data_IF_322271566856
#
_entry.id   IF_322271566856
#
_cell.length_a   1.000
_cell.length_b   1.000
_cell.length_c   1.000
_cell.angle_alpha   90.00
_cell.angle_beta   90.00
_cell.angle_gamma   90.00
#
_symmetry.space_group_name_H-M   'P 1'
#
loop_
_entity.id
_entity.type
_entity.pdbx_description
1 polymer ?
#
# COMPACT_ATOMS: atom_id res chain seq x y z
N UNK A 1 -2.04 18.71 21.65
CA UNK A 1 -0.89 19.37 20.18
C UNK A 1 -1.76 19.42 19.50
N UNK A 2 -1.34 20.96 18.92
CA UNK A 2 -2.09 21.57 17.84
C UNK A 2 -1.96 20.79 16.48
N UNK A 3 -3.37 20.16 16.09
CA UNK A 3 -3.98 20.03 15.24
C UNK A 3 -2.97 20.19 13.71
N UNK A 4 -2.92 21.93 13.72
CA UNK A 4 -1.73 21.91 12.56
C UNK A 4 -0.30 21.75 12.52
N UNK A 5 0.06 21.49 13.91
CA UNK A 5 1.50 20.53 14.10
C UNK A 5 1.26 19.16 13.64
N UNK A 6 0.26 18.29 14.03
CA UNK A 6 0.06 17.05 13.24
C UNK A 6 0.17 16.83 11.87
N UNK A 7 -0.70 17.71 11.45
CA UNK A 7 -0.62 17.98 9.51
C UNK A 7 0.66 18.76 9.02
N UNK A 8 1.66 19.28 9.72
CA UNK A 8 3.03 19.49 8.87
C UNK A 8 4.16 18.62 9.24
N UNK A 9 3.55 17.80 10.54
CA UNK A 9 4.22 16.20 10.84
C UNK A 9 3.73 15.43 9.79
N UNK A 10 2.34 15.02 9.47
CA UNK A 10 1.99 13.82 7.98
C UNK A 10 2.62 14.75 6.62
N UNK A 11 2.49 15.81 6.61
CA UNK A 11 3.37 16.21 5.01
C UNK A 11 5.08 15.63 5.27
N UNK A 12 5.69 16.11 6.60
CA UNK A 12 7.08 15.71 6.33
C UNK A 12 7.08 14.22 6.25
N UNK A 13 5.87 13.41 7.11
CA UNK A 13 5.82 11.58 6.51
C UNK A 13 5.54 10.88 5.89
N UNK A 14 5.15 12.09 5.16
CA UNK A 14 4.80 11.91 3.40
C UNK A 14 5.80 11.87 2.37
N UNK A 15 6.53 13.17 2.51
CA UNK A 15 7.79 13.71 1.75
C UNK A 15 8.87 12.80 2.29
N UNK A 16 9.34 11.65 3.13
CA UNK A 16 10.06 11.35 3.16
C UNK A 16 9.91 9.69 2.87
N UNK A 17 9.00 9.47 2.19
CA UNK A 17 8.52 8.16 1.56
C UNK A 17 9.89 7.64 0.78
N UNK A 18 10.57 8.40 0.03
CA UNK A 18 11.80 8.09 -0.69
C UNK A 18 12.95 7.14 0.46
N UNK A 19 13.51 8.44 1.44
CA UNK A 19 13.90 7.55 2.09
C UNK A 19 13.91 6.40 3.72
N UNK A 20 12.50 6.06 3.45
CA UNK A 20 11.94 5.10 4.14
C UNK A 20 11.78 4.01 3.23
N UNK A 21 11.31 4.03 2.11
CA UNK A 21 11.73 2.90 1.08
C UNK A 21 13.07 2.17 1.25
N UNK A 22 14.16 3.40 0.89
CA UNK A 22 15.72 2.95 1.38
C UNK A 22 15.84 1.90 2.45
N UNK A 23 15.53 3.03 3.38
CA UNK A 23 15.83 2.66 4.93
C UNK A 23 15.54 1.13 5.28
N UNK A 24 14.20 1.02 4.41
CA UNK A 24 13.13 -0.47 5.06
C UNK A 24 14.29 -1.58 4.26
N UNK A 25 14.41 -1.12 3.24
CA UNK A 25 15.57 -2.12 2.23
C UNK A 25 17.13 -1.85 2.68
N UNK A 26 17.49 -1.28 3.45
CA UNK A 26 18.68 -1.32 4.39
C UNK A 26 18.82 -2.18 5.18
N UNK A 27 17.60 -2.21 6.17
CA UNK A 27 17.08 -3.21 7.43
C UNK A 27 16.98 -4.36 7.30
N UNK A 28 16.43 -4.77 6.08
CA UNK A 28 15.95 -5.79 5.27
C UNK A 28 17.46 -6.87 5.04
N UNK A 29 18.69 -5.84 4.32
CA UNK A 29 19.66 -6.64 4.22
C UNK A 29 20.62 -7.00 5.13
N UNK A 30 20.57 -6.54 6.40
CA UNK A 30 20.92 -7.08 7.27
C UNK A 30 20.81 -8.62 7.98
N UNK A 31 19.65 -8.92 7.53
CA UNK A 31 18.72 -10.11 7.99
C UNK A 31 19.77 -11.63 7.95
N UNK A 32 19.29 -12.46 8.18
CA UNK A 32 20.16 -13.54 8.37
C UNK A 32 18.82 -14.63 8.38
N UNK A 33 19.44 -16.08 7.93
CA UNK A 33 18.30 -16.91 7.89
C UNK A 33 16.97 -17.07 7.37
N UNK A 34 16.89 -16.18 6.23
CA UNK A 34 15.64 -16.12 5.15
C UNK A 34 16.36 -17.07 4.19
N UNK A 35 14.59 -17.90 4.00
CA UNK A 35 15.32 -19.15 2.55
C UNK A 35 15.66 -18.68 1.04
N UNK A 36 16.47 -19.55 0.93
CA UNK A 36 16.60 -19.27 -0.55
C UNK A 36 15.88 -19.57 -1.30
N UNK A 37 15.65 -18.74 -2.55
CA UNK A 37 13.93 -18.55 -3.43
C UNK A 37 13.81 -20.23 -4.23
N UNK A 38 14.98 -21.32 -4.06
CA UNK A 38 14.41 -22.28 -4.33
C UNK A 38 13.57 -23.57 -3.56
N UNK A 39 13.80 -22.72 -2.29
CA UNK A 39 13.14 -23.27 -0.80
C UNK A 39 11.61 -22.62 -0.95
N UNK A 40 11.26 -22.09 -1.63
CA UNK A 40 9.83 -20.99 -1.46
C UNK A 40 9.06 -21.72 -2.78
N UNK A 41 7.94 -22.17 -2.36
CA UNK A 41 6.62 -22.26 -3.63
C UNK A 41 5.83 -21.54 -3.67
N UNK A 42 5.58 -20.78 -3.33
CA UNK A 42 4.89 -19.10 -2.50
C UNK A 42 5.14 -18.17 -1.88
N UNK A 43 4.37 -17.08 -1.79
CA UNK A 43 4.88 -16.44 -1.33
C UNK A 43 3.47 -15.57 -0.53
N UNK A 44 3.25 -15.69 0.55
CA UNK A 44 1.89 -14.59 1.21
C UNK A 44 2.10 -13.55 1.79
N UNK A 45 1.70 -12.63 1.54
CA UNK A 45 1.76 -11.14 2.03
C UNK A 45 0.65 -10.88 2.83
N UNK A 46 0.92 -11.03 4.49
CA UNK A 46 -0.16 -10.57 5.32
C UNK A 46 -0.54 -9.46 5.76
N UNK A 47 -1.57 -8.92 5.47
CA UNK A 47 -1.37 -7.22 6.16
C UNK A 47 -2.84 -6.36 5.81
N UNK A 48 -3.09 -5.50 6.83
CA UNK A 48 -4.54 -4.47 6.57
C UNK A 48 -3.83 -3.19 6.33
N UNK A 49 -5.13 -2.69 5.48
CA UNK A 49 -4.70 -1.30 5.02
C UNK A 49 -3.53 -0.89 4.69
N UNK A 50 -2.74 -0.41 5.19
CA UNK A 50 -1.02 0.00 4.46
C UNK A 50 -0.33 -1.33 4.55
N UNK A 51 -0.46 -2.06 5.32
CA UNK A 51 0.24 -3.38 5.27
C UNK A 51 -0.26 -4.20 3.48
N UNK A 52 -1.58 -4.21 3.70
CA UNK A 52 -2.26 -4.58 2.51
C UNK A 52 -1.43 -3.93 1.25
N UNK A 53 -1.47 -2.87 1.09
CA UNK A 53 -1.53 -1.63 0.24
C UNK A 53 0.39 -2.38 -0.39
N UNK A 54 0.42 -2.45 0.82
CA UNK A 54 2.65 -2.53 0.18
C UNK A 54 2.88 -4.02 -0.12
N UNK A 55 2.24 -4.46 0.01
CA UNK A 55 1.66 -6.16 -0.74
C UNK A 55 1.33 -6.02 -2.19
N UNK A 56 0.06 -5.23 -2.42
CA UNK A 56 -0.42 -4.65 -3.59
C UNK A 56 1.02 -4.46 -4.88
N UNK A 57 1.38 -2.88 -3.95
CA UNK A 57 2.41 -2.85 -5.06
C UNK A 57 3.64 -3.95 -5.04
N UNK A 58 4.32 -4.73 -4.15
CA UNK A 58 4.90 -5.43 -4.40
C UNK A 58 4.61 -6.53 -5.19
N UNK A 59 3.40 -7.13 -5.07
CA UNK A 59 2.74 -7.88 -6.37
C UNK A 59 2.66 -7.51 -7.68
N UNK A 60 2.59 -6.51 -7.68
CA UNK A 60 1.97 -5.52 -8.91
C UNK A 60 3.71 -5.43 -9.66
N UNK A 61 4.73 -4.90 -9.06
CA UNK A 61 5.97 -4.81 -9.30
C UNK A 61 6.80 -5.87 -10.09
N UNK A 62 6.34 -7.28 -9.56
CA UNK A 62 7.52 -8.62 -9.85
C UNK A 62 6.30 -9.64 -10.21
N UNK A 63 5.35 -9.46 -10.80
CA UNK A 63 4.07 -10.62 -11.24
C UNK A 63 4.58 -11.08 -12.56
N UNK A 64 5.72 -10.22 -13.08
CA UNK A 64 6.35 -10.34 -14.62
C UNK A 64 7.26 -11.30 -14.36
N UNK A 65 8.04 -10.70 -12.61
CA UNK A 65 10.06 -10.73 -12.93
C UNK A 65 10.03 -12.34 -12.11
N UNK A 66 9.20 -12.42 -11.02
CA UNK A 66 9.16 -13.55 -9.87
C UNK A 66 8.58 -14.70 -10.51
N UNK A 67 8.94 -16.10 -10.85
CA UNK A 67 7.89 -17.12 -11.08
C UNK A 67 7.07 -17.62 -10.03
N UNK A 68 7.16 -17.24 -8.72
CA UNK A 68 6.86 -17.60 -7.49
C UNK A 68 5.78 -17.18 -7.34
N UNK A 69 4.32 -17.41 -7.16
CA UNK A 69 3.31 -17.17 -6.76
C UNK A 69 3.37 -15.52 -5.44
N UNK A 70 2.45 -14.88 -5.45
CA UNK A 70 2.49 -13.88 -4.64
C UNK A 70 1.21 -13.97 -4.30
N UNK A 71 0.75 -14.20 -3.56
CA UNK A 71 -0.68 -13.94 -2.65
C UNK A 71 -0.82 -12.54 -1.48
N UNK A 72 -1.76 -11.82 -1.12
CA UNK A 72 -1.83 -10.57 -0.34
C UNK A 72 -2.79 -11.03 -0.61
N UNK A 73 -3.29 -11.37 1.23
CA UNK A 73 -4.17 -11.76 2.01
C UNK A 73 -4.64 -10.48 3.05
N UNK A 74 -6.12 -10.31 3.66
CA UNK A 74 -6.30 -9.41 4.61
C UNK A 74 -7.89 -10.11 5.27
N UNK A 75 -7.19 -11.49 5.71
CA UNK A 75 -8.28 -12.00 6.38
C UNK A 75 -8.12 -13.12 7.21
N UNK A 76 -8.48 -13.33 8.09
CA UNK A 76 -8.71 -14.65 9.30
C UNK A 76 -8.15 -15.71 8.43
N UNK A 77 -8.70 -16.47 7.38
CA UNK A 77 -8.74 -17.62 6.45
C UNK A 77 -7.47 -17.65 5.76
N UNK A 78 -6.69 -18.44 5.29
CA UNK A 78 -5.28 -18.77 4.88
C UNK A 78 -5.71 -19.50 3.75
N UNK A 79 -5.18 -19.06 2.21
CA UNK A 79 -5.00 -20.55 1.07
C UNK A 79 -4.50 -21.73 1.49
N UNK A 80 -5.30 -22.49 1.56
CA UNK A 80 -4.71 -24.08 1.65
C UNK A 80 -3.50 -24.75 1.32
N UNK A 81 -2.88 -23.43 0.30
CA UNK A 81 -1.26 -24.15 -0.56
C UNK A 81 -0.14 -23.30 0.75
N UNK A 82 -0.38 -22.78 1.94
CA UNK A 82 0.08 -22.51 2.48
C UNK A 82 0.76 -23.43 3.26
N UNK A 83 2.25 -23.71 3.34
CA UNK A 83 2.76 -24.80 4.17
C UNK A 83 4.35 -24.45 4.18
N UNK A 84 4.85 -25.60 4.57
CA UNK A 84 6.48 -25.59 5.05
C UNK A 84 7.65 -24.93 4.30
N UNK A 85 6.99 -24.76 2.77
CA UNK A 85 7.63 -23.84 1.73
C UNK A 85 7.07 -22.58 0.77
N UNK A 86 6.12 -22.68 1.82
CA UNK A 86 5.64 -20.89 1.94
C UNK A 86 7.03 -19.81 2.95
N UNK A 87 6.97 -18.83 2.26
CA UNK A 87 7.65 -17.68 2.35
C UNK A 87 5.91 -16.58 3.30
N UNK A 88 6.04 -16.35 4.46
CA UNK A 88 4.73 -15.28 4.88
C UNK A 88 5.56 -14.66 5.35
N UNK A 89 5.42 -13.35 5.01
CA UNK A 89 5.46 -12.06 5.12
C UNK A 89 4.38 -11.25 5.87
N UNK A 90 4.33 -10.78 6.96
CA UNK A 90 3.49 -10.27 8.19
C UNK A 90 3.73 -9.04 8.08
N UNK A 91 2.99 -8.02 7.47
CA UNK A 91 2.93 -6.17 7.90
C UNK A 91 2.02 -5.96 8.92
N UNK A 92 2.08 -5.70 10.17
CA UNK A 92 1.37 -4.96 11.15
C UNK A 92 2.47 -3.71 11.71
N UNK A 93 1.84 -2.21 11.57
CA UNK A 93 3.10 -1.49 12.12
C UNK A 93 2.78 -1.28 13.30
N UNK A 94 1.81 -1.93 13.93
CA UNK A 94 1.71 -1.35 15.44
C UNK A 94 2.05 -3.45 16.39
N UNK A 95 2.10 -3.93 15.46
CA UNK A 95 2.23 -6.27 15.51
C UNK A 95 0.54 -6.33 16.12
N UNK A 96 0.25 -5.37 16.42
CA UNK A 96 -0.76 -6.06 17.19
C UNK A 96 -2.79 -6.08 16.28
N UNK A 97 -2.60 -6.09 15.06
CA UNK A 97 -3.68 -5.78 14.23
C UNK A 97 -4.07 -7.43 14.14
N UNK A 98 -4.87 -7.97 14.79
CA UNK A 98 -5.29 -9.24 15.17
C UNK A 98 -5.97 -10.24 13.61
N UNK A 99 -6.21 -9.76 12.65
CA UNK A 99 -6.44 -10.87 11.55
C UNK A 99 -4.85 -10.91 10.93
N UNK A 100 -3.93 -10.12 11.10
CA UNK A 100 -2.66 -10.69 10.49
C UNK A 100 -1.65 -11.56 11.75
N UNK A 101 -2.01 -10.98 12.63
CA UNK A 101 -1.33 -11.78 14.10
C UNK A 101 -2.14 -13.28 14.12
N UNK A 102 -3.58 -13.30 13.90
CA UNK A 102 -3.86 -14.82 13.98
C UNK A 102 -3.70 -15.81 12.55
N UNK A 103 -3.64 -15.08 11.63
CA UNK A 103 -2.92 -15.62 9.88
C UNK A 103 -1.66 -15.87 10.31
N UNK A 104 -0.40 -15.05 11.26
CA UNK A 104 0.56 -15.12 10.96
C UNK A 104 0.68 -16.74 11.46
N UNK A 105 -0.29 -16.62 12.51
CA UNK A 105 -0.14 -17.76 13.90
C UNK A 105 -0.55 -19.07 12.86
N UNK A 106 -1.59 -19.18 12.47
CA UNK A 106 -2.06 -20.09 11.50
C UNK A 106 -0.92 -20.81 10.65
N UNK A 107 -0.30 -19.56 9.82
CA UNK A 107 0.81 -19.95 8.74
C UNK A 107 2.10 -20.54 9.67
N UNK A 108 2.50 -20.18 11.31
CA UNK A 108 3.43 -20.72 11.31
C UNK A 108 2.85 -22.52 12.42
N UNK A 109 1.94 -22.75 12.46
CA UNK A 109 1.38 -23.64 12.74
C UNK A 109 1.52 -24.59 10.96
N UNK A 110 1.32 -24.45 9.95
CA UNK A 110 1.41 -25.27 8.68
C UNK A 110 2.93 -25.39 8.48
N UNK A 111 4.26 -24.91 9.30
CA UNK A 111 5.46 -25.03 9.01
C UNK A 111 5.94 -23.67 8.44
N UNK A 112 5.18 -22.62 7.87
CA UNK A 112 5.86 -21.35 6.99
C UNK A 112 6.90 -20.68 7.78
N UNK A 113 7.59 -20.27 6.71
CA UNK A 113 8.51 -19.77 6.80
C UNK A 113 7.91 -18.03 7.43
N UNK A 114 8.25 -17.59 8.13
CA UNK A 114 7.57 -16.17 9.08
C UNK A 114 8.78 -14.97 8.88
N UNK A 115 8.76 -14.00 8.11
CA UNK A 115 8.81 -12.79 8.37
C UNK A 115 8.00 -11.57 8.83
N UNK A 116 8.09 -10.85 9.58
CA UNK A 116 7.56 -10.14 10.64
C UNK A 116 8.21 -8.77 10.77
N UNK A 117 7.30 -7.44 9.30
CA UNK A 117 7.63 -6.38 9.86
C UNK A 117 6.88 -5.82 10.68
N UNK A 118 7.03 -5.21 11.68
CA UNK A 118 6.48 -4.57 12.46
C UNK A 118 7.38 -3.55 13.51
N UNK A 119 6.91 -2.76 14.57
CA UNK A 119 7.81 -1.40 15.33
C UNK A 119 7.67 -2.40 16.95
N UNK A 120 6.73 -3.88 16.82
CA UNK A 120 6.69 -4.19 17.95
C UNK A 120 5.59 -5.17 17.96
N UNK A 121 5.18 -5.29 19.86
CA UNK A 121 3.87 -5.76 19.60
C UNK A 121 3.75 -7.59 19.51
N UNK A 122 2.76 -7.80 20.16
CA UNK A 122 2.47 -9.32 19.97
C UNK A 122 3.40 -9.91 18.65
N UNK A 123 3.18 -9.15 17.26
CA UNK A 123 3.42 -9.60 16.50
C UNK A 123 5.03 -10.39 16.58
N UNK A 124 6.09 -9.38 17.13
CA UNK A 124 7.29 -9.21 17.00
C UNK A 124 7.63 -10.30 18.02
N UNK A 125 6.78 -10.46 19.15
CA UNK A 125 6.85 -11.54 20.23
C UNK A 125 6.97 -13.56 19.53
N UNK A 126 5.68 -13.04 18.80
CA UNK A 126 5.34 -14.38 18.20
C UNK A 126 5.97 -14.89 17.60
N UNK A 127 6.93 -14.11 16.64
CA UNK A 127 7.56 -13.82 15.63
C UNK A 127 9.03 -14.55 16.25
N UNK A 128 9.51 -13.93 17.09
CA UNK A 128 10.39 -14.51 17.49
C UNK A 128 10.71 -15.71 18.39
N UNK A 129 9.87 -15.92 19.26
CA UNK A 129 9.28 -17.32 19.74
C UNK A 129 9.28 -18.73 18.71
N UNK A 130 9.11 -18.25 17.62
CA UNK A 130 8.83 -19.70 16.63
C UNK A 130 9.69 -19.42 15.67
N UNK A 131 11.12 -18.82 15.69
CA UNK A 131 12.27 -18.43 15.03
C UNK A 131 12.03 -17.85 13.73
N UNK A 132 11.17 -17.06 13.53
CA UNK A 132 10.57 -16.36 12.42
C UNK A 132 11.65 -14.84 12.52
N UNK A 133 11.73 -14.33 11.40
CA UNK A 133 12.42 -12.98 11.25
C UNK A 133 11.82 -11.94 11.66
N UNK A 134 12.58 -10.34 12.24
CA UNK A 134 12.10 -9.32 12.69
C UNK A 134 12.68 -8.72 11.85
N UNK A 135 11.87 -7.63 10.92
CA UNK A 135 12.13 -6.26 10.31
C UNK A 135 11.73 -5.50 11.44
N UNK A 136 12.87 -4.28 12.35
CA UNK A 136 11.97 -3.92 13.27
C UNK A 136 11.52 -2.12 12.67
N UNK A 137 10.58 -2.04 12.38
CA UNK A 137 9.68 -0.75 11.88
C UNK A 137 10.44 0.22 13.29
N UNK A 138 11.29 1.31 12.51
CA UNK A 138 11.89 2.77 13.36
C UNK A 138 10.51 3.66 14.77
N UNK A 139 10.51 3.72 15.38
CA UNK A 139 9.64 4.37 16.19
C UNK A 139 9.53 5.58 15.70
N UNK A 140 10.31 5.94 15.72
CA UNK A 140 9.87 7.39 14.39
C UNK A 140 8.54 7.84 13.26
N UNK A 141 8.57 6.52 12.44
CA UNK A 141 7.94 6.57 11.49
C UNK A 141 6.44 6.23 11.85
N UNK A 142 5.93 6.96 12.61
CA UNK A 142 4.25 7.34 13.17
C UNK A 142 3.14 8.18 12.55
N UNK A 143 2.22 8.15 12.11
CA UNK A 143 1.33 6.73 12.34
C UNK A 143 1.51 5.88 11.39
N UNK A 144 1.27 4.63 11.78
CA UNK A 144 1.45 3.34 10.66
C UNK A 144 0.80 3.33 9.51
N UNK A 145 -0.03 4.75 8.77
CA UNK A 145 0.10 4.87 8.04
C UNK A 145 1.42 5.39 6.65
N UNK A 146 2.53 5.85 7.96
CA UNK A 146 3.14 6.28 7.63
C UNK A 146 4.39 5.41 6.83
N UNK A 147 4.50 4.22 7.64
CA UNK A 147 4.85 2.83 7.76
C UNK A 147 5.38 2.07 6.39
N UNK A 148 4.45 3.12 5.24
CA UNK A 148 4.11 2.37 3.78
C UNK A 148 5.56 2.59 3.35
N UNK A 149 6.63 3.07 2.73
CA UNK A 149 7.71 3.43 2.53
C UNK A 149 8.64 2.32 2.90
N UNK A 150 8.79 2.21 4.25
CA UNK A 150 9.74 1.49 4.76
C UNK A 150 9.09 -0.58 4.47
N UNK A 151 7.68 -0.51 4.34
CA UNK A 151 7.30 -1.97 4.44
C UNK A 151 7.71 -2.17 2.81
N UNK A 152 7.20 -1.09 1.91
CA UNK A 152 7.70 -1.67 0.52
C UNK A 152 9.54 -1.79 0.45
N UNK A 153 9.90 -1.33 1.27
CA UNK A 153 11.46 -1.30 0.95
C UNK A 153 11.95 -2.71 1.75
N UNK A 154 11.33 -3.09 2.90
CA UNK A 154 11.49 -4.33 3.54
C UNK A 154 10.91 -5.36 2.89
N UNK A 155 10.08 -5.63 2.41
CA UNK A 155 9.61 -6.65 0.85
C UNK A 155 11.00 -6.55 -0.03
N UNK A 156 11.03 -4.94 -0.23
CA UNK A 156 12.35 -5.83 -1.61
C UNK A 156 13.56 -5.77 -1.00
N UNK A 157 14.11 -6.04 0.06
CA UNK A 157 14.99 -5.95 0.82
C UNK A 157 15.01 -7.77 1.08
N UNK A 158 14.01 -8.05 1.43
CA UNK A 158 13.24 -9.34 2.03
C UNK A 158 13.67 -10.36 0.70
N UNK A 159 13.15 -10.08 -0.69
CA UNK A 159 13.03 -10.40 -1.89
C UNK A 159 14.41 -10.75 -2.79
N UNK A 160 15.23 -9.54 -2.57
CA UNK A 160 16.71 -9.48 -2.69
C UNK A 160 17.48 -10.62 -1.94
N UNK A 161 17.64 -10.31 -0.83
CA UNK A 161 18.46 -11.14 0.04
C UNK A 161 17.34 -12.70 0.00
N UNK A 162 16.29 -13.41 -0.56
CA UNK A 162 15.84 -14.79 -1.27
C UNK A 162 16.62 -15.08 -2.31
N UNK A 163 16.88 -14.01 -3.12
CA UNK A 163 17.55 -14.29 -4.23
C UNK A 163 16.37 -14.26 -5.79
N UNK A 164 14.77 -14.02 -4.93
CA UNK A 164 13.70 -13.65 -5.98
C UNK A 164 13.38 -12.43 -6.63
N UNK A 165 14.11 -11.51 -6.43
CA UNK A 165 14.41 -9.90 -6.93
C UNK A 165 15.97 -9.70 -6.83
N UNK A 166 16.40 -9.81 -8.24
CA UNK A 166 17.70 -9.26 -8.34
C UNK A 166 18.08 -7.68 -7.95
N UNK A 167 17.23 -7.38 -9.23
CA UNK A 167 16.94 -6.03 -9.61
C UNK A 167 16.51 -4.82 -8.58
N UNK A 168 16.61 -5.15 -6.95
CA UNK A 168 15.70 -4.12 -5.91
C UNK A 168 16.72 -3.18 -5.84
N UNK A 169 17.97 -3.06 -5.93
CA UNK A 169 18.84 -1.93 -5.41
C UNK A 169 18.88 -1.11 -6.19
N UNK A 170 18.64 -1.25 -7.81
CA UNK A 170 18.35 -0.46 -8.92
C UNK A 170 16.75 -0.09 -8.98
N UNK A 171 15.92 -0.50 -8.57
CA UNK A 171 14.90 -0.08 -8.68
C UNK A 171 14.41 1.11 -7.56
N UNK A 172 15.36 0.62 -6.54
CA UNK A 172 15.06 1.82 -5.44
C UNK A 172 15.66 3.13 -4.91
N UNK A 173 17.10 2.60 -5.82
CA UNK A 173 17.78 3.89 -6.22
C UNK A 173 17.25 4.98 -7.85
N UNK A 174 17.16 4.20 -8.61
CA UNK A 174 15.82 5.00 -9.64
C UNK A 174 14.76 5.38 -9.27
N UNK A 175 13.86 5.22 -7.81
CA UNK A 175 12.39 5.30 -7.61
C UNK A 175 12.81 6.48 -6.25
N UNK A 176 14.03 6.53 -6.13
CA UNK A 176 14.62 7.62 -5.29
C UNK A 176 14.77 8.71 -5.19
N UNK A 177 15.45 8.56 -6.41
CA UNK A 177 15.98 9.56 -7.76
C UNK A 177 14.18 10.74 -7.78
N UNK A 178 13.50 9.85 -8.77
CA UNK A 178 12.40 10.02 -9.08
C UNK A 178 11.88 10.73 -7.98
N UNK A 179 11.07 10.10 -7.16
CA UNK A 179 10.76 10.67 -5.62
C UNK A 179 10.99 12.12 -5.07
N UNK A 180 12.04 12.11 -4.89
CA UNK A 180 12.84 13.45 -4.71
C UNK A 180 12.74 14.67 -5.69
N UNK A 181 12.56 14.10 -7.10
CA UNK A 181 12.16 15.61 -8.05
C UNK A 181 10.58 15.39 -7.39
N UNK A 182 9.74 14.11 -7.46
CA UNK A 182 8.38 14.81 -7.43
C UNK A 182 8.21 15.74 -6.02
N UNK A 183 8.34 15.16 -4.92
CA UNK A 183 9.18 15.78 -3.37
C UNK A 183 8.69 17.42 -3.66
N UNK A 184 9.92 17.83 -4.53
CA UNK A 184 10.27 19.01 -4.83
C UNK A 184 9.16 20.03 -5.45
N UNK A 185 8.25 19.04 -6.31
CA UNK A 185 7.30 19.46 -7.05
C UNK A 185 6.04 20.07 -6.41
N UNK A 186 5.74 19.57 -5.08
CA UNK A 186 4.59 19.01 -4.44
C UNK A 186 5.00 20.07 -3.16
N UNK A 187 6.02 20.32 -2.74
CA UNK A 187 6.48 21.37 -2.19
C UNK A 187 6.18 23.07 -2.93
N UNK A 188 5.53 23.44 -4.00
CA UNK A 188 5.24 24.21 -4.40
C UNK A 188 3.51 24.36 -4.23
N UNK A 189 3.54 25.79 -4.37
CA UNK A 189 2.48 26.57 -3.42
C UNK A 189 1.16 26.01 -4.38
N UNK A 190 1.54 25.76 -5.54
CA UNK A 190 0.30 25.44 -6.85
C UNK A 190 0.98 24.31 -7.44
N UNK A 191 0.55 23.19 -6.46
CA UNK A 191 1.15 21.65 -7.39
C UNK A 191 -0.17 20.95 -7.43
N UNK A 192 0.01 19.67 -7.95
CA UNK A 192 -0.69 18.85 -9.07
C UNK A 192 -1.76 18.78 -7.80
N UNK A 193 -1.34 18.15 -6.57
CA UNK A 193 -1.53 17.52 -5.57
C UNK A 193 -2.98 18.49 -4.75
N UNK A 194 -2.38 19.75 -4.51
CA UNK A 194 -3.28 20.68 -4.46
C UNK A 194 -4.51 21.28 -4.91
N UNK A 195 -4.12 20.99 -6.31
CA UNK A 195 -5.30 21.48 -7.70
C UNK A 195 -6.26 20.12 -7.23
N UNK A 196 -5.78 19.04 -7.35
CA UNK A 196 -6.47 17.65 -7.50
C UNK A 196 -7.41 18.01 -5.98
N UNK A 197 -6.88 18.24 -4.62
CA UNK A 197 -7.58 18.24 -3.45
C UNK A 197 -8.52 19.57 -3.41
N UNK A 198 -8.28 20.75 -4.39
CA UNK A 198 -9.63 21.52 -4.05
C UNK A 198 -10.80 20.93 -5.37
N UNK A 199 -10.54 19.89 -6.15
CA UNK A 199 -11.21 19.19 -7.05
C UNK A 199 -12.23 18.60 -6.19
N UNK A 200 -11.74 18.11 -5.62
CA UNK A 200 -12.29 16.19 -5.01
C UNK A 200 -12.36 16.46 -3.89
N UNK A 201 -12.44 17.44 -3.01
CA UNK A 201 -13.09 17.57 -1.75
C UNK A 201 -14.80 17.45 -1.74
N UNK A 202 -14.57 16.46 -0.60
CA UNK A 202 -16.15 16.70 -0.51
C UNK A 202 -17.30 15.75 -1.76
N UNK A 203 -16.56 15.33 -2.27
CA UNK A 203 -16.71 14.42 -3.54
C UNK A 203 -16.48 12.80 -3.45
N UNK A 204 -17.23 11.77 -3.53
CA UNK A 204 -17.06 10.36 -3.42
C UNK A 204 -16.49 10.47 -4.84
N UNK A 205 -14.96 9.67 -4.21
CA UNK A 205 -13.74 9.50 -5.48
C UNK A 205 -13.66 7.52 -5.70
N UNK A 206 -14.12 8.07 -7.00
CA UNK A 206 -13.66 6.67 -7.42
C UNK A 206 -12.09 6.31 -8.29
N UNK A 207 -11.15 5.60 -7.42
CA UNK A 207 -9.77 5.87 -8.15
C UNK A 207 -9.79 4.55 -8.95
N UNK A 208 -9.39 5.25 -10.44
CA UNK A 208 -9.16 3.68 -10.89
C UNK A 208 -7.99 3.64 -12.29
N UNK A 209 -7.15 2.41 -11.87
CA UNK A 209 -6.07 2.53 -12.87
C UNK A 209 -6.19 0.91 -13.54
N UNK A 210 -5.06 0.82 -14.66
CA UNK A 210 -4.89 -0.43 -15.05
C UNK A 210 -4.30 -1.47 -14.08
N UNK A 211 -4.76 -2.66 -14.55
CA UNK A 211 -3.98 -3.89 -13.46
C UNK A 211 -2.77 -4.39 -14.07
N UNK A 212 -2.06 -4.83 -13.30
CA UNK A 212 -1.29 -4.42 -11.98
C UNK A 212 -1.15 -2.93 -11.01
N UNK A 213 -0.39 -1.96 -11.92
CA UNK A 213 0.66 -0.71 -11.53
C UNK A 213 -0.54 0.17 -11.27
N UNK A 214 -1.57 0.52 -12.10
CA UNK A 214 -2.46 1.91 -11.97
C UNK A 214 -3.41 0.94 -10.72
N UNK A 215 -3.81 -0.21 -10.37
CA UNK A 215 -4.93 -0.68 -9.62
C UNK A 215 -4.00 -0.73 -8.18
N UNK A 216 -3.05 -1.13 -8.27
CA UNK A 216 -2.39 -0.83 -6.96
C UNK A 216 -1.99 0.54 -6.47
N UNK A 217 -1.91 1.12 -7.31
CA UNK A 217 -2.16 2.85 -6.78
C UNK A 217 -3.52 3.35 -6.47
N UNK A 218 -4.38 3.04 -7.42
CA UNK A 218 -5.88 3.37 -6.74
C UNK A 218 -5.71 2.82 -5.45
N UNK A 219 -5.59 1.61 -4.95
CA UNK A 219 -5.81 1.08 -3.78
C UNK A 219 -4.98 1.46 -2.52
N UNK A 220 -4.10 2.43 -2.57
CA UNK A 220 -3.31 3.35 -2.17
C UNK A 220 -4.49 4.45 -1.82
N UNK A 221 -4.43 5.10 -2.89
CA UNK A 221 -5.46 6.16 -3.10
C UNK A 221 -6.63 6.37 -1.86
N UNK A 222 -7.55 5.36 -2.48
CA UNK A 222 -8.43 4.85 -2.00
C UNK A 222 -8.26 4.45 -0.34
N UNK A 223 -7.32 3.98 0.33
CA UNK A 223 -7.18 3.95 1.33
C UNK A 223 -6.86 5.40 2.40
N UNK A 224 -5.62 6.17 1.54
CA UNK A 224 -5.41 7.53 2.08
C UNK A 224 -6.69 8.68 1.85
N UNK A 225 -7.85 8.60 1.15
CA UNK A 225 -8.66 9.35 0.76
C UNK A 225 -9.71 9.03 2.36
N UNK A 226 -9.45 7.52 2.37
CA UNK A 226 -10.66 6.97 3.12
C UNK A 226 -9.84 7.26 4.73
N UNK A 227 -8.60 7.22 5.00
CA UNK A 227 -8.72 7.26 6.44
C UNK A 227 -8.08 8.89 6.87
N UNK A 228 -6.88 9.14 5.99
CA UNK A 228 -6.40 10.65 5.88
C UNK A 228 -7.18 12.01 5.49
N UNK A 229 -7.86 12.15 4.37
CA UNK A 229 -8.92 12.83 4.26
C UNK A 229 -10.51 12.53 5.06
N UNK A 230 -10.67 11.68 5.41
CA UNK A 230 -11.87 10.73 5.71
C UNK A 230 -13.01 10.89 5.16
N UNK A 231 -12.91 10.78 3.73
CA UNK A 231 -13.36 11.40 2.45
C UNK A 231 -13.84 9.68 2.16
N UNK A 232 -15.25 9.42 1.81
CA UNK A 232 -15.41 8.47 0.64
C UNK A 232 -15.08 7.99 -0.53
N UNK A 233 -14.23 6.58 -0.89
CA UNK A 233 -13.30 6.62 -1.58
C UNK A 233 -13.66 4.91 -2.55
N UNK A 234 -14.02 5.02 -3.56
CA UNK A 234 -13.90 3.41 -4.32
C UNK A 234 -12.75 3.01 -5.01
N UNK A 235 -12.39 1.62 -5.49
CA UNK A 235 -11.45 1.92 -6.66
C UNK A 235 -12.70 0.71 -8.03
N UNK A 236 -12.11 1.22 -8.89
CA UNK A 236 -12.42 0.16 -9.99
C UNK A 236 -11.13 0.17 -11.11
N UNK A 237 -10.99 -1.06 -11.53
CA UNK A 237 -9.81 -1.34 -12.55
C UNK A 237 -9.88 -1.43 -13.92
N UNK A 238 -8.83 -1.16 -14.78
CA UNK A 238 -9.15 -1.53 -15.86
C UNK A 238 -8.08 -2.63 -16.27
N UNK A 239 -8.56 -3.45 -17.39
CA UNK A 239 -9.57 -3.10 -18.46
C UNK A 239 -11.15 -3.86 -17.98
N UNK A 240 -11.33 -4.63 -16.75
CA UNK A 240 -12.56 -5.22 -16.62
C UNK A 240 -13.42 -4.19 -16.42
N UNK A 241 -13.38 -2.58 -15.51
CA UNK A 241 -14.09 -1.73 -15.37
C UNK A 241 -14.87 -1.50 -16.96
N UNK A 242 -14.29 -1.87 -17.81
CA UNK A 242 -14.86 -1.07 -19.51
C UNK A 242 -15.96 -2.27 -20.36
N UNK A 243 -16.01 -3.84 -19.33
CA UNK A 243 -17.08 -4.34 -19.83
C UNK A 243 -18.37 -4.40 -18.48
N UNK A 244 -18.28 -3.76 -17.52
CA UNK A 244 -19.28 -3.65 -16.89
C UNK A 244 -19.45 -2.15 -15.90
N UNK A 245 -18.86 -1.56 -15.98
CA UNK A 245 -19.23 0.31 -15.43
C UNK A 245 -19.73 0.74 -16.36
N UNK A 246 -19.25 0.72 -17.36
CA UNK A 246 -19.30 1.36 -18.80
C UNK A 246 -21.18 1.47 -18.69
N UNK A 247 -21.65 0.67 -18.47
CA UNK A 247 -23.13 0.25 -18.34
C UNK A 247 -23.66 1.37 -17.64
N UNK A 248 -23.08 1.58 -16.14
CA UNK A 248 -24.02 2.14 -15.31
C UNK A 248 -23.84 3.80 -15.66
N UNK A 249 -22.89 4.18 -16.06
CA UNK A 249 -22.82 5.84 -17.06
C UNK A 249 -23.51 5.92 -18.05
N UNK A 250 -24.35 5.14 -18.68
CA UNK A 250 -24.30 5.06 -20.47
C UNK A 250 -26.24 5.66 -19.40
N UNK A 251 -26.62 5.32 -18.85
CA UNK A 251 -28.36 5.37 -18.22
C UNK A 251 -27.87 6.85 -16.99
N UNK A 252 -26.94 7.30 -16.62
CA UNK A 252 -26.68 8.44 -15.37
C UNK A 252 -27.24 9.43 -15.74
N UNK A 253 -27.71 10.24 -15.50
CA UNK A 253 -27.92 12.17 -15.59
C UNK A 253 -26.76 12.07 -14.64
N UNK A 254 -25.96 13.72 -14.85
CA UNK A 254 -24.16 13.79 -14.67
C UNK A 254 -24.54 14.21 -13.02
N UNK A 255 -23.52 13.10 -12.44
CA UNK A 255 -23.57 12.88 -11.40
C UNK A 255 -22.91 13.94 -9.92
N UNK A 256 -23.69 14.69 -9.46
CA UNK A 256 -23.44 15.81 -9.05
C UNK A 256 -22.61 15.00 -7.78
N UNK A 257 -21.61 15.66 -7.07
CA UNK A 257 -20.54 15.34 -5.80
C UNK A 257 -19.97 13.56 -6.31
N UNK A 258 -19.94 13.40 -7.58
CA UNK A 258 -18.97 12.10 -7.50
C UNK A 258 -17.48 12.53 -8.56
N UNK A 259 -16.63 11.72 -8.70
CA UNK A 259 -15.28 12.14 -9.11
C UNK A 259 -14.60 10.44 -10.07
N UNK A 260 -13.91 11.02 -10.86
CA UNK A 260 -13.09 9.84 -10.87
C UNK A 260 -11.89 10.29 -11.19
N UNK A 261 -10.80 9.55 -10.83
CA UNK A 261 -9.59 9.71 -10.62
C UNK A 261 -8.83 8.69 -11.40
N UNK A 262 -8.17 8.53 -12.48
CA UNK A 262 -7.35 7.86 -13.32
C UNK A 262 -6.40 7.95 -13.15
N UNK A 263 -5.53 6.78 -12.66
CA UNK A 263 -4.18 7.08 -12.66
C UNK A 263 -3.48 5.85 -13.65
N UNK A 264 -2.45 7.10 -14.34
CA UNK A 264 -1.93 6.25 -15.56
C UNK A 264 -0.59 6.81 -15.35
N UNK A 265 0.14 5.99 -16.56
CA UNK A 265 1.83 5.75 -16.26
C UNK A 265 2.68 5.21 -17.70
N UNK A 266 3.55 5.62 -17.89
CA UNK A 266 4.28 5.08 -18.94
C UNK A 266 4.20 3.95 -19.61
N UNK A 267 4.14 2.45 -18.52
CA UNK A 267 4.37 0.81 -18.57
C UNK A 267 2.91 0.41 -18.03
N UNK A 268 1.87 1.28 -19.30
CA UNK A 268 0.55 1.07 -19.51
C UNK A 268 0.48 0.11 -20.89
N UNK A 269 0.11 -1.19 -20.74
CA UNK A 269 -0.69 -2.08 -21.74
C UNK A 269 -1.18 -0.91 -23.07
N UNK A 270 -0.57 -1.23 -24.36
CA UNK A 270 -1.10 -0.08 -25.53
C UNK A 270 -2.29 -0.43 -25.54
N UNK A 271 -3.26 -1.57 -25.41
CA UNK A 271 -4.87 -1.93 -25.34
C UNK A 271 -5.31 -1.05 -24.31
N UNK A 272 -4.82 -1.43 -23.46
CA UNK A 272 -5.14 -0.72 -21.76
C UNK A 272 -5.92 1.13 -21.89
N UNK A 273 -4.38 1.02 -22.28
CA UNK A 273 -4.08 3.04 -22.08
C UNK A 273 -5.19 3.81 -23.36
N UNK A 274 -5.21 2.95 -24.24
CA UNK A 274 -6.38 3.15 -25.72
C UNK A 274 -7.73 3.16 -25.32
N UNK A 275 -7.93 1.66 -24.20
CA UNK A 275 -9.37 1.60 -23.64
C UNK A 275 -9.42 2.90 -22.69
N UNK A 276 -8.90 3.27 -21.61
CA UNK A 276 -8.71 4.47 -20.75
C UNK A 276 -8.88 5.63 -21.70
N UNK A 277 -8.31 5.82 -22.70
CA UNK A 277 -8.61 6.92 -23.29
C UNK A 277 -10.08 7.21 -23.99
N UNK A 278 -10.68 5.99 -24.41
CA UNK A 278 -11.85 6.05 -24.87
C UNK A 278 -12.75 6.02 -23.35
N UNK A 279 -12.62 5.82 -22.58
CA UNK A 279 -13.25 5.86 -20.98
C UNK A 279 -13.21 7.14 -20.76
N UNK A 280 -12.17 7.76 -20.92
CA UNK A 280 -11.81 9.55 -20.38
C UNK A 280 -12.87 10.24 -21.67
N UNK A 281 -13.10 10.27 -22.63
CA UNK A 281 -14.11 10.28 -23.40
C UNK A 281 -15.25 10.07 -23.42
N UNK A 282 -15.69 8.90 -22.69
CA UNK A 282 -17.13 8.67 -22.76
C UNK A 282 -18.09 9.08 -21.48
N UNK A 283 -16.56 9.26 -20.08
CA UNK A 283 -16.94 10.00 -19.15
C UNK A 283 -17.01 11.56 -19.29
N UNK A 284 -16.99 11.67 -20.25
CA UNK A 284 -16.82 13.32 -20.32
C UNK A 284 -18.38 13.82 -20.55
N UNK A 285 -18.43 15.03 -19.64
CA UNK A 285 -20.00 15.29 -19.44
C UNK A 285 -20.73 15.01 -18.15
N UNK A 286 -20.22 13.31 -17.91
CA UNK A 286 -21.28 12.79 -17.07
C UNK A 286 -20.85 12.67 -15.67
N UNK A 287 -19.46 13.07 -15.22
CA UNK A 287 -18.53 13.10 -13.95
C UNK A 287 -17.64 13.50 -14.35
N UNK A 288 -17.24 14.18 -13.28
CA UNK A 288 -15.81 14.82 -13.28
C UNK A 288 -14.56 14.01 -13.31
N UNK A 289 -13.97 14.35 -14.42
CA UNK A 289 -12.39 13.15 -14.22
C UNK A 289 -11.48 13.70 -14.47
N UNK A 290 -10.46 13.67 -13.65
CA UNK A 290 -9.18 13.81 -13.21
C UNK A 290 -7.86 12.47 -13.57
N UNK A 291 -7.07 13.16 -14.68
CA UNK A 291 -6.16 12.32 -15.43
C UNK A 291 -4.41 12.72 -14.54
N UNK A 292 -4.06 11.66 -13.58
CA UNK A 292 -3.09 11.88 -12.85
C UNK A 292 -2.48 10.87 -13.65
N UNK A 293 -1.04 11.76 -13.78
CA UNK A 293 -0.11 10.47 -14.53
C UNK A 293 1.72 10.38 -13.27
N UNK A 294 1.81 9.33 -13.18
CA UNK A 294 2.73 8.83 -12.92
C UNK A 294 4.25 9.22 -13.67
N UNK A 295 5.34 9.43 -13.26
CA UNK A 295 6.59 9.52 -13.68
C UNK A 295 7.99 8.78 -13.34
N UNK A 296 8.83 8.60 -13.82
CA UNK A 296 10.07 7.60 -13.88
C UNK A 296 10.38 6.65 -14.53
N UNK A 297 11.53 6.34 -14.68
CA UNK A 297 12.33 5.44 -15.32
C UNK A 297 12.08 4.11 -15.57
N UNK A 298 11.64 3.95 -14.22
CA UNK A 298 11.11 1.98 -13.87
C UNK A 298 9.69 2.02 -13.60
N UNK A 299 9.27 0.74 -13.28
CA UNK A 299 7.27 0.89 -13.13
C UNK A 299 7.25 0.78 -11.58
N UNK A 300 8.47 0.65 -10.77
CA UNK A 300 8.23 1.01 -9.48
C UNK A 300 8.47 2.43 -9.19
N UNK A 301 9.40 3.07 -9.91
CA UNK A 301 9.40 5.08 -9.72
C UNK A 301 8.01 5.31 -10.34
N UNK A 302 7.59 4.93 -11.41
CA UNK A 302 6.41 5.24 -12.20
C UNK A 302 5.09 5.03 -11.08
N UNK A 303 5.10 4.12 -10.16
CA UNK A 303 3.91 3.70 -9.34
C UNK A 303 4.11 4.46 -8.14
N UNK A 304 5.31 4.68 -7.38
CA UNK A 304 5.16 4.90 -6.44
C UNK A 304 5.20 6.58 -6.59
N UNK A 305 5.56 7.29 -7.65
CA UNK A 305 5.30 9.08 -7.77
C UNK A 305 3.73 8.55 -7.91
N UNK A 306 2.70 8.19 -8.48
CA UNK A 306 1.54 7.79 -8.38
C UNK A 306 1.15 8.11 -6.93
N UNK A 307 1.57 7.13 -6.22
CA UNK A 307 1.32 6.99 -4.66
C UNK A 307 1.40 7.88 -4.48
N UNK A 308 2.49 8.66 -4.14
CA UNK A 308 3.13 10.04 -3.67
C UNK A 308 2.56 11.49 -4.01
N UNK A 309 1.86 11.55 -4.84
CA UNK A 309 0.66 12.62 -5.33
C UNK A 309 -0.43 11.99 -4.44
N UNK A 310 -1.39 10.97 -4.55
CA UNK A 310 -2.12 10.20 -3.83
C UNK A 310 -1.96 11.16 -2.26
N UNK A 311 -0.94 10.50 -1.54
CA UNK A 311 -0.87 10.72 -0.39
C UNK A 311 -0.44 11.89 -0.26
N UNK A 312 -0.17 12.94 -0.84
CA UNK A 312 -0.39 14.37 -0.60
C UNK A 312 -1.22 15.13 -0.81
N UNK A 313 -2.50 14.69 -2.24
CA UNK A 313 -3.69 15.21 -2.09
C UNK A 313 -4.46 14.94 -0.75
N UNK A 314 -5.12 13.53 -0.50
CA UNK A 314 -5.50 12.97 1.07
C UNK A 314 -5.21 14.30 1.97
N UNK A 315 -3.69 14.72 2.24
CA UNK A 315 -3.76 15.28 3.31
C UNK A 315 -3.50 16.90 3.04
N UNK A 316 -3.69 17.49 1.43
CA UNK A 316 -4.28 18.68 1.45
C UNK A 316 -5.77 18.74 1.66
N UNK A 317 -6.77 17.73 0.83
CA UNK A 317 -8.12 17.89 1.41
C UNK A 317 -8.28 17.65 2.99
N UNK A 318 -7.50 17.00 3.36
CA UNK A 318 -7.54 17.03 5.21
C UNK A 318 -7.70 18.53 5.70
N UNK A 319 -6.70 18.82 5.19
CA UNK A 319 -5.91 20.23 5.74
C UNK A 319 -7.28 21.43 5.49
N UNK A 320 -7.20 21.49 4.36
CA UNK A 320 -8.74 21.49 3.10
C UNK A 320 -10.34 21.99 4.84
N UNK A 321 -10.40 20.52 5.37
CA UNK A 321 -11.28 20.56 5.72
C UNK A 321 -11.29 20.46 7.47
N UNK A 322 -10.11 21.22 7.46
CA UNK A 322 -9.65 21.46 9.36
C UNK A 322 -9.65 20.26 10.35
N UNK A 323 -9.22 18.67 9.18
CA UNK A 323 -9.22 17.55 10.48
C UNK A 323 -7.72 16.92 10.21
N UNK A 324 -7.58 16.44 11.46
CA UNK A 324 -6.65 15.74 12.26
C UNK A 324 -6.25 14.59 11.03
N UNK A 325 -5.24 14.72 10.70
CA UNK A 325 -5.07 13.63 9.46
C UNK A 325 -4.62 12.13 10.52
N UNK A 326 -4.16 12.26 11.45
CA UNK A 326 -3.48 11.07 12.04
C UNK A 326 -4.68 10.79 13.25
N UNK A 327 -5.80 11.30 13.48
CA UNK A 327 -6.90 11.16 14.41
C UNK A 327 -8.17 9.98 13.25
N UNK A 328 -7.76 8.38 14.17
CA UNK A 328 -8.87 7.48 13.39
C UNK A 328 -9.80 6.53 14.63
N UNK A 329 -10.95 7.75 14.65
CA UNK A 329 -11.67 7.56 16.08
C UNK A 329 -12.62 5.95 15.94
N UNK A 330 -13.22 5.64 15.18
CA UNK A 330 -13.58 4.24 14.96
C UNK A 330 -12.32 3.67 15.10
N UNK A 331 -11.35 3.53 14.64
CA UNK A 331 -10.06 1.93 14.59
C UNK A 331 -9.71 1.70 15.85
N UNK A 332 -9.63 3.50 16.74
CA UNK A 332 -9.19 3.36 18.30
C UNK A 332 -10.31 2.40 18.88
N UNK A 333 -11.41 2.59 18.85
CA UNK A 333 -12.61 1.99 19.70
C UNK A 333 -12.94 0.94 19.06
N UNK A 334 -12.90 0.67 17.88
CA UNK A 334 -12.91 -1.01 17.72
C UNK A 334 -11.51 -1.40 18.71
N UNK A 335 -10.96 -1.51 18.66
CA UNK A 335 -9.49 -2.17 18.81
C UNK A 335 -9.13 -2.00 20.84
N UNK A 336 -10.12 -1.07 21.17
CA UNK A 336 -10.20 -0.91 22.78
C UNK A 336 -11.36 -1.65 23.02
N UNK A 337 -12.68 -1.93 21.98
CA UNK A 337 -14.03 -2.66 22.74
C UNK A 337 -14.24 -3.92 22.35
N UNK A 338 -13.58 -4.57 21.16
CA UNK A 338 -13.80 -5.98 20.21
C UNK A 338 -12.27 -6.61 20.39
N UNK A 339 -11.52 -6.57 20.19
CA UNK A 339 -9.98 -7.53 19.49
C UNK A 339 -9.04 -7.59 21.09
N UNK A 340 -9.40 -8.51 21.74
CA UNK A 340 -8.43 -8.75 22.76
C UNK A 340 -7.55 -9.81 21.75
N UNK A 341 -5.91 -9.69 22.13
CA UNK A 341 -5.09 -10.16 21.14
C UNK A 341 -5.34 -11.72 21.44
N UNK A 342 -5.12 -12.42 20.49
CA UNK A 342 -4.86 -14.38 20.32
C UNK A 342 -4.90 -14.75 21.71
N UNK A 343 -5.64 -15.32 22.39
CA UNK A 343 -4.70 -16.10 23.27
C UNK A 343 -3.15 -17.09 22.85
N UNK A 344 -2.36 -16.61 23.99
CA UNK A 344 -0.95 -17.14 23.79
C UNK A 344 -1.08 -18.93 23.12
N UNK A 345 -1.07 -19.19 22.56
CA UNK A 345 -1.31 -20.79 22.11
C UNK A 345 -0.56 -21.41 23.13
N UNK A 346 -0.98 -21.84 24.24
CA UNK A 346 -0.08 -22.78 24.62
C UNK A 346 0.60 -23.66 24.65
N UNK A 347 2.25 -24.16 24.51
CA UNK A 347 2.59 -25.37 23.79
C UNK A 347 1.81 -26.34 24.81
N UNK A 348 1.39 -27.40 24.02
CA UNK A 348 0.70 -28.43 24.31
C UNK A 348 1.98 -28.76 24.95
N UNK A 349 1.97 -29.13 26.13
CA UNK A 349 2.64 -29.56 27.45
C UNK A 349 2.22 -31.26 26.72
N UNK A 350 2.67 -32.24 26.24
CA UNK A 350 2.79 -33.67 26.22
C UNK A 350 3.91 -33.95 26.39
#
# INVERSE_FOLDING_TARGET
MNDRANTARSFELAAALPEHLALGADVARTLRRLPQASDIDNILILGMGTGRTAGLVMRALTVAVIAVPILVESSYELPACIGSRSLVIALSGSGNTDEVNHAAATAAERGARLVAVTSGGWLADFAGDHGGVIIPIPTEIQPARATFGFMVGGLMGVFEQTGLLRAATQWIDTTHTQLCLRRHELHAHANVATRLAESLVERHVTCQGDTPIGGAAASRWKTQLNQTARQPASISFQPDASHNEVVAWDSCNPLMGEAVVLLRHPYENQRVSRLMDLWTQYLDGKVAVHTVRGAGETRCAALLDLIMIGDFTALHIADARALNPNDVPYISQTVKEGFAPPQRLRARDD
#
